data_IF_464079168486
#
_entry.id   IF_464079168486
#
_cell.length_a   1.000
_cell.length_b   1.000
_cell.length_c   1.000
_cell.angle_alpha   90.00
_cell.angle_beta   90.00
_cell.angle_gamma   90.00
#
_symmetry.space_group_name_H-M   'P 1'
#
loop_
_entity.id
_entity.type
_entity.pdbx_description
1 polymer ?
#
# COMPACT_ATOMS: atom_id res chain seq x y z
N UNK A 1 -44.91 -11.46 21.22
CA UNK A 1 -44.17 -12.35 20.24
C UNK A 1 -43.97 -10.57 19.27
N UNK A 2 -45.06 -10.28 18.61
CA UNK A 2 -44.69 -9.06 17.71
C UNK A 2 -43.40 -7.45 18.05
N UNK A 3 -43.48 -7.31 19.30
CA UNK A 3 -42.55 -6.86 20.01
C UNK A 3 -41.14 -7.04 20.09
N UNK A 4 -41.10 -8.50 20.47
CA UNK A 4 -39.73 -9.07 20.80
C UNK A 4 -39.20 -9.64 18.96
N UNK A 5 -39.86 -9.76 17.60
CA UNK A 5 -39.59 -9.50 16.25
C UNK A 5 -38.82 -8.12 16.43
N UNK A 6 -39.71 -6.96 16.69
CA UNK A 6 -39.55 -6.06 16.60
C UNK A 6 -37.88 -5.44 16.82
N UNK A 7 -37.98 -6.09 18.18
CA UNK A 7 -36.60 -5.83 18.93
C UNK A 7 -35.61 -6.17 18.30
N UNK A 8 -35.60 -7.21 17.78
CA UNK A 8 -35.06 -8.28 17.11
C UNK A 8 -34.00 -7.35 15.90
N UNK A 9 -35.17 -7.78 15.17
CA UNK A 9 -34.94 -6.77 13.94
C UNK A 9 -33.92 -5.21 13.90
N UNK A 10 -34.57 -3.85 15.21
CA UNK A 10 -33.39 -2.84 15.57
C UNK A 10 -32.32 -3.62 16.05
N UNK A 11 -31.88 -4.53 16.61
CA UNK A 11 -31.03 -4.99 17.27
C UNK A 11 -29.96 -5.19 16.38
N UNK A 12 -29.89 -6.07 15.14
CA UNK A 12 -29.39 -6.50 13.84
C UNK A 12 -28.66 -5.38 13.02
N UNK A 13 -29.82 -4.28 13.01
CA UNK A 13 -29.19 -3.36 11.88
C UNK A 13 -28.11 -2.27 12.56
N UNK A 14 -28.02 -2.62 14.20
CA UNK A 14 -27.32 -1.76 14.65
C UNK A 14 -25.74 -2.64 14.63
N UNK A 15 -25.61 -3.67 14.47
CA UNK A 15 -24.29 -4.60 14.63
C UNK A 15 -23.79 -4.45 13.18
N UNK A 16 -24.54 -3.77 12.05
CA UNK A 16 -24.24 -3.85 10.40
C UNK A 16 -23.13 -2.33 10.32
N UNK A 17 -23.25 -1.68 11.52
CA UNK A 17 -21.98 -0.75 11.67
C UNK A 17 -20.76 -0.97 12.29
N UNK A 18 -20.98 -1.97 12.80
CA UNK A 18 -19.42 -2.46 13.81
C UNK A 18 -18.45 -3.29 12.91
N UNK A 19 -18.31 -2.83 11.86
CA UNK A 19 -16.64 -3.25 11.27
C UNK A 19 -15.80 -3.23 12.56
N UNK A 20 -14.82 -4.55 12.06
CA UNK A 20 -13.54 -4.12 13.20
C UNK A 20 -12.67 -2.86 12.11
N UNK A 21 -11.84 -2.29 13.46
CA UNK A 21 -11.06 -0.93 12.94
C UNK A 21 -10.34 -1.70 11.61
N UNK A 22 -10.40 -1.12 10.89
CA UNK A 22 -9.33 -1.18 9.46
C UNK A 22 -7.74 -1.02 9.87
N UNK A 23 -7.47 -0.11 10.63
CA UNK A 23 -5.92 -0.06 11.35
C UNK A 23 -5.77 -1.36 12.51
N UNK A 24 -6.73 -2.28 13.27
CA UNK A 24 -6.72 -3.53 13.87
C UNK A 24 -5.56 -4.47 13.01
N UNK A 25 -5.82 -4.65 12.02
CA UNK A 25 -4.70 -5.06 11.07
C UNK A 25 -3.58 -4.26 10.99
N UNK A 26 -2.86 -4.43 12.15
CA UNK A 26 -1.56 -3.76 12.22
C UNK A 26 -0.51 -3.64 11.18
N UNK A 27 -0.28 -2.66 10.80
CA UNK A 27 1.06 -2.37 9.73
C UNK A 27 1.47 -3.63 9.31
N UNK A 28 1.12 -4.33 8.03
CA UNK A 28 1.98 -5.31 7.75
C UNK A 28 3.13 -4.65 6.89
N UNK A 29 4.69 -4.81 8.10
CA UNK A 29 5.48 -4.80 7.45
C UNK A 29 5.89 -5.47 5.60
N UNK A 30 5.26 -4.66 4.72
CA UNK A 30 5.74 -5.19 3.63
C UNK A 30 7.40 -5.37 3.36
N UNK A 31 8.08 -6.30 2.31
CA UNK A 31 9.25 -6.53 2.30
C UNK A 31 9.52 -5.33 1.49
N UNK A 32 10.71 -4.78 1.77
CA UNK A 32 11.94 -3.94 1.13
C UNK A 32 11.78 -3.97 -0.41
N UNK A 33 11.26 -2.89 -0.97
CA UNK A 33 11.28 -2.67 -2.45
C UNK A 33 12.32 -3.05 -2.95
N UNK A 34 13.27 -2.79 -2.64
CA UNK A 34 14.76 -3.30 -3.29
C UNK A 34 15.27 -4.77 -3.19
N UNK A 35 14.06 -5.40 -2.88
CA UNK A 35 14.47 -6.82 -2.20
C UNK A 35 13.96 -7.33 -4.08
N UNK A 36 13.05 -6.73 -4.88
CA UNK A 36 12.91 -7.33 -6.21
C UNK A 36 11.88 -7.80 -6.01
N UNK A 37 10.59 -8.23 -7.46
CA UNK A 37 9.41 -8.84 -7.09
C UNK A 37 9.92 -10.25 -7.46
N UNK A 38 11.14 -10.84 -7.48
CA UNK A 38 11.46 -11.95 -7.89
C UNK A 38 10.31 -12.81 -9.27
N UNK A 39 10.33 -11.86 -10.31
CA UNK A 39 9.73 -11.64 -11.78
C UNK A 39 11.22 -11.32 -12.64
N UNK A 40 11.15 -11.60 -13.93
CA UNK A 40 11.94 -11.16 -14.92
C UNK A 40 11.66 -9.58 -15.24
N UNK A 41 11.15 -9.06 -14.66
CA UNK A 41 10.56 -7.53 -14.91
C UNK A 41 11.15 -6.79 -13.89
N UNK A 42 12.13 -6.52 -14.12
CA UNK A 42 13.05 -5.53 -13.63
C UNK A 42 13.90 -4.89 -14.47
N UNK A 43 14.43 -3.47 -14.07
CA UNK A 43 15.38 -2.74 -15.14
C UNK A 43 16.36 -3.80 -15.26
N UNK A 44 16.71 -3.72 -16.62
CA UNK A 44 18.03 -4.59 -17.36
C UNK A 44 19.00 -4.33 -16.20
N UNK A 45 19.91 -5.41 -16.16
CA UNK A 45 20.96 -5.15 -15.55
C UNK A 45 21.31 -4.57 -13.68
N UNK A 46 20.22 -4.52 -13.10
CA UNK A 46 19.80 -4.32 -11.54
C UNK A 46 19.67 -5.36 -11.31
N UNK A 47 20.38 -5.54 -9.95
CA UNK A 47 20.41 -6.79 -8.63
C UNK A 47 19.14 -6.71 -8.13
N UNK A 48 18.09 -7.63 -7.63
CA UNK A 48 17.31 -7.62 -6.71
C UNK A 48 18.25 -7.33 -5.30
N UNK A 49 17.76 -7.12 -4.26
CA UNK A 49 19.09 -6.65 -3.03
C UNK A 49 19.44 -5.73 -3.07
N UNK A 50 20.32 -5.04 -4.25
CA UNK A 50 20.78 -4.06 -4.35
C UNK A 50 20.32 -2.69 -3.91
N UNK A 51 20.00 -1.99 -2.79
CA UNK A 51 19.75 -0.94 -1.94
C UNK A 51 20.15 -0.34 -2.77
N UNK A 52 21.34 0.41 -2.92
CA UNK A 52 22.23 1.95 -3.11
C UNK A 52 22.10 1.82 -4.61
N UNK A 53 22.06 0.72 -5.53
CA UNK A 53 21.62 1.04 -6.83
C UNK A 53 19.98 1.30 -7.13
N UNK A 54 19.33 0.67 -6.59
CA UNK A 54 17.95 0.78 -6.76
C UNK A 54 17.65 2.42 -5.66
N UNK A 55 18.27 2.96 -4.57
CA UNK A 55 17.84 4.17 -4.40
C UNK A 55 18.03 5.15 -5.34
N UNK A 56 19.55 5.19 -5.96
CA UNK A 56 20.24 6.15 -6.90
C UNK A 56 19.42 6.28 -8.14
N UNK A 57 19.07 4.93 -8.45
CA UNK A 57 17.67 5.13 -9.71
C UNK A 57 16.47 5.79 -9.59
N UNK A 58 15.88 5.68 -8.47
CA UNK A 58 14.91 6.51 -8.09
C UNK A 58 14.86 8.03 -7.78
N UNK A 59 16.23 8.27 -7.14
CA UNK A 59 16.88 9.61 -7.18
C UNK A 59 17.44 10.24 -8.57
N UNK A 60 17.88 9.44 -9.20
CA UNK A 60 17.92 10.29 -10.65
C UNK A 60 16.55 10.51 -11.85
N UNK A 61 15.74 9.21 -11.57
CA UNK A 61 14.33 9.74 -11.91
C UNK A 61 13.43 10.63 -11.53
N UNK A 62 13.55 10.95 -10.30
CA UNK A 62 12.91 12.05 -9.48
C UNK A 62 13.64 13.23 -10.01
N UNK A 63 14.84 13.71 -9.89
CA UNK A 63 16.05 15.05 -10.73
C UNK A 63 16.00 14.97 -12.33
N UNK A 64 15.65 14.04 -13.02
CA UNK A 64 15.76 14.20 -14.74
C UNK A 64 14.11 14.02 -15.06
N UNK A 65 13.73 12.64 -14.88
CA UNK A 65 12.31 12.27 -15.46
C UNK A 65 11.07 12.76 -14.62
N UNK A 66 10.92 13.66 -13.41
CA UNK A 66 9.84 13.87 -12.91
C UNK A 66 9.78 15.43 -12.38
N UNK A 67 10.82 16.02 -12.50
CA UNK A 67 10.75 17.27 -12.29
C UNK A 67 11.20 18.18 -13.07
N UNK A 68 10.17 19.09 -13.31
CA UNK A 68 10.08 20.15 -14.71
C UNK A 68 10.89 21.19 -14.24
N UNK A 69 10.66 21.75 -13.10
CA UNK A 69 11.99 22.64 -12.92
C UNK A 69 13.52 22.39 -13.20
N UNK A 70 13.52 21.08 -13.27
CA UNK A 70 14.90 20.52 -13.98
C UNK A 70 14.96 20.59 -15.53
N UNK A 71 14.25 20.65 -16.24
CA UNK A 71 14.37 20.72 -17.65
C UNK A 71 14.30 21.78 -18.05
N UNK A 72 13.87 23.21 -17.28
CA UNK A 72 13.14 24.01 -18.34
C UNK A 72 14.24 25.47 -17.88
N UNK A 73 15.00 25.59 -17.20
CA UNK A 73 16.39 26.12 -16.16
C UNK A 73 17.29 25.99 -16.66
#
# INVERSE_FOLDING_TARGET
MRNILIAASLASLLAACGEVDQSLAGAKSDAPSYNGTGKAYVDPGWKPGDKASWETKLKARGQYGQNEYNRVN
#
